data_IF_691507101990
#
_entry.id   IF_691507101990
#
_cell.length_a   1.000
_cell.length_b   1.000
_cell.length_c   1.000
_cell.angle_alpha   90.00
_cell.angle_beta   90.00
_cell.angle_gamma   90.00
#
_symmetry.space_group_name_H-M   'P 1'
#
loop_
_entity.id
_entity.type
_entity.pdbx_description
1 polymer ?
#
# COMPACT_ATOMS: atom_id res chain seq x y z
N UNK A 1 -0.28 14.46 -19.06
CA UNK A 1 -1.05 13.36 -18.41
C UNK A 1 -2.09 14.12 -18.94
N UNK A 2 -2.93 12.90 -19.37
CA UNK A 2 -4.52 12.95 -19.22
C UNK A 2 -5.38 13.36 -17.93
N UNK A 3 -6.84 13.76 -18.33
CA UNK A 3 -7.48 14.19 -17.09
C UNK A 3 -8.34 12.75 -16.70
N UNK A 4 -7.93 11.27 -17.65
CA UNK A 4 -8.25 10.31 -17.16
C UNK A 4 -7.45 9.29 -15.97
N UNK A 5 -6.16 9.88 -16.55
CA UNK A 5 -4.94 9.53 -15.89
C UNK A 5 -4.52 9.96 -14.40
N UNK A 6 -4.83 11.31 -14.66
CA UNK A 6 -4.75 11.79 -13.58
C UNK A 6 -6.13 11.40 -12.24
N UNK A 7 -7.02 11.58 -12.68
CA UNK A 7 -8.41 11.33 -11.80
C UNK A 7 -7.95 9.38 -11.17
N UNK A 8 -7.74 8.39 -11.89
CA UNK A 8 -7.40 7.13 -11.80
C UNK A 8 -6.12 7.09 -10.96
N UNK A 9 -5.00 8.39 -10.87
CA UNK A 9 -4.02 8.39 -10.25
C UNK A 9 -4.57 8.87 -8.30
N UNK A 10 -5.28 10.29 -8.46
CA UNK A 10 -6.14 10.29 -7.62
C UNK A 10 -6.61 9.19 -6.53
N UNK A 11 -7.81 8.58 -7.33
CA UNK A 11 -8.12 7.46 -6.76
C UNK A 11 -7.97 6.48 -6.32
N UNK A 12 -6.30 6.04 -6.78
CA UNK A 12 -5.49 4.61 -6.44
C UNK A 12 -4.96 5.64 -5.46
N UNK A 13 -4.57 7.11 -5.27
CA UNK A 13 -3.90 7.09 -4.23
C UNK A 13 -4.92 7.20 -2.92
N UNK A 14 -6.52 7.96 -3.06
CA UNK A 14 -7.25 7.78 -1.98
C UNK A 14 -7.39 6.68 -1.22
N UNK A 15 -7.44 5.47 -2.07
CA UNK A 15 -7.83 3.94 -1.65
C UNK A 15 -6.74 3.38 -1.24
N UNK A 16 -5.52 3.68 -1.23
CA UNK A 16 -3.82 3.56 -0.45
C UNK A 16 -4.49 4.18 0.74
N UNK A 17 -4.17 5.21 1.13
CA UNK A 17 -4.11 5.89 1.57
C UNK A 17 -5.78 5.25 2.97
N UNK A 18 -6.65 5.39 2.49
CA UNK A 18 -7.84 5.01 3.40
C UNK A 18 -7.04 3.17 3.94
N UNK A 19 -6.75 2.74 3.23
CA UNK A 19 -6.12 1.26 3.48
C UNK A 19 -5.09 1.31 4.82
N UNK A 20 -3.80 2.62 4.54
CA UNK A 20 -3.11 2.55 5.61
C UNK A 20 -3.73 3.38 7.04
N UNK A 21 -4.88 3.77 6.69
CA UNK A 21 -5.57 4.58 7.84
C UNK A 21 -6.45 3.49 8.62
N UNK A 22 -6.69 1.97 7.72
CA UNK A 22 -7.46 1.04 8.13
C UNK A 22 -6.91 0.05 8.89
N UNK A 23 -5.73 -0.02 8.86
CA UNK A 23 -4.34 -0.81 9.18
C UNK A 23 -3.51 -0.03 10.30
N UNK A 24 -3.80 0.94 10.96
CA UNK A 24 -3.42 1.79 11.75
C UNK A 24 -3.26 1.46 13.12
N UNK A 25 -4.34 0.43 12.87
CA UNK A 25 -4.65 -0.20 14.32
C UNK A 25 -4.06 -1.94 14.95
N UNK A 26 -3.46 -2.16 13.52
CA UNK A 26 -2.46 -3.46 13.27
C UNK A 26 -1.46 -3.24 13.24
N UNK A 27 -0.86 -4.37 14.38
CA UNK A 27 0.35 -4.41 14.87
C UNK A 27 1.65 -4.65 13.55
N UNK A 28 1.24 -5.12 12.79
CA UNK A 28 2.15 -5.28 11.38
C UNK A 28 1.64 -4.34 10.27
N UNK A 29 1.13 -3.24 10.62
CA UNK A 29 0.57 -2.58 9.82
C UNK A 29 1.71 -1.97 8.66
N UNK A 30 2.58 -1.52 9.02
CA UNK A 30 3.75 -1.34 8.66
C UNK A 30 4.39 -2.24 7.37
N UNK A 31 4.13 -3.44 7.58
CA UNK A 31 4.30 -4.47 6.44
C UNK A 31 3.32 -4.95 5.81
N UNK A 32 1.86 -4.63 6.33
CA UNK A 32 0.73 -4.68 4.93
C UNK A 32 0.41 -3.83 4.62
N UNK A 33 1.09 -2.48 4.81
CA UNK A 33 0.59 -1.54 3.72
C UNK A 33 2.18 -1.32 3.24
N UNK A 34 3.05 -1.61 3.21
CA UNK A 34 4.35 -1.27 2.95
C UNK A 34 4.94 -0.27 3.19
N UNK A 35 4.16 1.10 4.27
CA UNK A 35 4.92 2.14 4.90
C UNK A 35 5.26 2.39 5.84
N UNK A 36 6.23 3.66 6.50
CA UNK A 36 6.80 3.81 7.37
C UNK A 36 5.71 4.16 8.43
N UNK A 37 6.05 3.48 9.26
CA UNK A 37 4.95 3.84 11.16
C UNK A 37 4.61 4.86 11.49
N UNK A 38 6.06 5.73 11.38
CA UNK A 38 5.49 7.08 11.11
C UNK A 38 4.48 7.31 10.39
N UNK A 39 4.57 7.57 9.44
CA UNK A 39 4.09 7.72 8.55
C UNK A 39 2.24 7.06 8.47
N UNK A 40 1.97 5.89 9.28
CA UNK A 40 0.87 5.61 9.15
C UNK A 40 0.72 6.09 10.17
N UNK A 41 1.11 6.25 11.40
CA UNK A 41 0.37 7.74 12.52
C UNK A 41 0.03 8.84 11.67
N UNK A 42 0.46 9.52 10.94
CA UNK A 42 0.20 10.82 10.44
C UNK A 42 -0.96 10.65 9.95
N UNK A 43 -1.53 9.20 9.05
CA UNK A 43 -2.62 9.21 7.94
C UNK A 43 -3.56 8.90 9.13
N UNK A 44 -3.25 8.11 10.20
CA UNK A 44 -4.11 8.25 11.15
C UNK A 44 -4.76 9.14 11.90
N UNK A 45 -3.80 10.02 12.04
CA UNK A 45 -4.66 11.41 12.85
C UNK A 45 -5.17 12.48 12.00
N UNK A 46 -5.26 11.68 10.29
CA UNK A 46 -5.71 12.80 9.40
C UNK A 46 -7.31 12.92 9.21
N UNK A 47 -7.74 13.81 9.11
CA UNK A 47 -9.33 13.27 8.40
C UNK A 47 -9.55 12.69 7.07
N UNK A 48 -10.88 12.54 7.16
CA UNK A 48 -11.32 11.69 5.52
C UNK A 48 -11.24 13.06 4.42
N UNK A 49 -11.27 14.36 4.57
CA UNK A 49 -10.93 15.48 3.58
C UNK A 49 -9.69 15.77 3.54
N UNK A 50 -8.89 15.86 4.63
CA UNK A 50 -7.83 15.77 4.46
C UNK A 50 -6.50 14.78 3.34
N UNK A 51 -7.57 13.64 3.69
CA UNK A 51 -6.85 12.27 2.97
C UNK A 51 -7.37 12.51 1.29
N UNK A 52 -8.55 13.27 1.20
CA UNK A 52 -9.11 13.00 -0.33
C UNK A 52 -8.46 14.37 -1.09
N UNK A 53 -8.04 15.39 -0.41
CA UNK A 53 -7.36 16.88 -0.64
C UNK A 53 -5.78 16.48 -1.01
N UNK A 54 -5.37 15.20 0.02
CA UNK A 54 -3.85 15.09 -0.46
C UNK A 54 -3.86 14.19 -1.58
N UNK A 55 -4.91 13.70 -1.46
CA UNK A 55 -4.87 11.98 -2.85
C UNK A 55 -5.07 13.04 -4.08
N UNK A 56 -6.01 14.18 -4.11
CA UNK A 56 -6.23 15.11 -5.20
C UNK A 56 -4.93 15.78 -5.81
N UNK A 57 -4.19 16.17 -5.14
CA UNK A 57 -3.33 17.25 -4.63
C UNK A 57 -1.65 16.23 -5.23
N UNK A 58 -2.06 14.89 -5.29
CA UNK A 58 -0.49 14.58 -5.76
C UNK A 58 -0.85 14.13 -7.04
N UNK A 59 0.24 13.97 -7.89
CA UNK A 59 0.40 14.14 -9.42
C UNK A 59 1.24 12.69 -9.78
N UNK A 60 1.55 11.82 -8.66
CA UNK A 60 1.56 10.08 -9.04
C UNK A 60 1.14 9.37 -7.68
N UNK A 61 1.40 8.04 -8.19
CA UNK A 61 0.88 7.26 -6.84
C UNK A 61 2.14 7.21 -6.01
N UNK A 62 1.48 7.20 -4.79
CA UNK A 62 1.83 7.45 -3.55
C UNK A 62 2.00 6.01 -2.64
N UNK A 63 2.13 4.88 -3.74
CA UNK A 63 2.63 3.53 -3.25
C UNK A 63 4.05 3.25 -4.55
N UNK A 64 4.28 2.57 -3.84
CA UNK A 64 5.72 1.48 -4.72
C UNK A 64 5.09 -0.07 -4.60
N UNK A 65 5.72 -0.52 -5.91
CA UNK A 65 5.50 -2.12 -5.62
C UNK A 65 6.46 -2.80 -4.91
N UNK A 66 5.70 -3.67 -3.94
CA UNK A 66 6.18 -4.27 -2.91
C UNK A 66 6.97 -5.57 -3.09
N UNK A 67 6.85 -5.85 -4.26
CA UNK A 67 7.45 -7.03 -4.29
C UNK A 67 8.79 -7.01 -5.35
N UNK A 68 10.01 -7.45 -5.72
CA UNK A 68 10.98 -7.58 -6.54
C UNK A 68 10.42 -8.48 -7.49
N UNK A 69 10.92 -8.51 -8.79
CA UNK A 69 10.48 -9.34 -10.10
C UNK A 69 10.89 -10.57 -9.44
N UNK A 70 12.01 -11.25 -8.94
CA UNK A 70 11.30 -12.29 -8.62
C UNK A 70 10.48 -12.95 -8.05
N UNK A 71 9.90 -12.13 -7.15
CA UNK A 71 8.76 -12.71 -5.76
C UNK A 71 7.69 -12.38 -6.61
N UNK A 72 7.25 -11.65 -7.57
CA UNK A 72 6.33 -11.31 -8.00
C UNK A 72 6.64 -12.50 -9.59
N UNK A 73 7.03 -12.82 -9.82
CA UNK A 73 7.13 -13.93 -11.61
C UNK A 73 6.67 -15.57 -10.45
N UNK A 74 6.91 -15.68 -9.20
CA UNK A 74 7.11 -17.31 -8.12
C UNK A 74 5.74 -16.81 -7.85
N UNK A 75 4.59 -15.63 -7.52
CA UNK A 75 3.65 -15.35 -7.33
C UNK A 75 2.10 -15.51 -8.67
N UNK A 76 3.00 -15.38 -9.52
CA UNK A 76 2.20 -15.20 -10.63
C UNK A 76 2.32 -17.23 -11.11
N UNK A 77 3.35 -17.97 -11.13
CA UNK A 77 3.79 -19.21 -11.24
C UNK A 77 2.41 -20.33 -9.68
N UNK A 78 2.62 -19.56 -8.69
CA UNK A 78 2.52 -20.54 -8.08
C UNK A 78 0.81 -20.46 -7.26
N UNK A 79 -0.15 -21.15 -8.78
CA UNK A 79 -1.48 -20.45 -8.63
C UNK A 79 -2.35 -21.15 -7.54
N UNK A 80 -1.84 -22.10 -6.31
CA UNK A 80 -2.53 -22.77 -5.76
C UNK A 80 -2.13 -22.27 -4.36
N UNK A 81 -0.91 -22.13 -3.91
CA UNK A 81 -0.65 -21.49 -2.65
C UNK A 81 -0.05 -20.24 -2.70
N UNK A 82 -0.48 -19.13 -3.09
CA UNK A 82 -0.20 -17.54 -3.74
C UNK A 82 -0.37 -16.87 -2.20
N UNK A 83 -1.70 -16.86 -1.47
CA UNK A 83 -1.54 -16.57 -0.17
C UNK A 83 -0.42 -16.74 0.73
N UNK A 84 -0.19 -18.39 0.93
CA UNK A 84 0.78 -18.96 1.98
C UNK A 84 2.10 -18.52 1.52
N UNK A 85 2.40 -18.35 0.26
CA UNK A 85 3.41 -18.11 -0.47
C UNK A 85 3.73 -16.73 0.03
N UNK A 86 2.59 -15.60 -0.44
CA UNK A 86 3.08 -13.85 0.13
C UNK A 86 3.15 -14.11 1.73
N UNK A 87 2.36 -14.59 2.58
CA UNK A 87 2.49 -15.10 4.24
C UNK A 87 3.94 -15.09 4.57
N UNK A 88 4.58 -16.33 3.95
CA UNK A 88 5.79 -16.51 4.14
C UNK A 88 6.66 -15.41 3.58
N UNK A 89 6.55 -14.79 2.87
CA UNK A 89 7.53 -13.53 2.31
C UNK A 89 7.60 -12.50 3.07
N UNK A 90 6.51 -11.98 3.77
CA UNK A 90 6.12 -10.94 4.86
C UNK A 90 6.87 -11.74 6.03
N UNK A 91 6.33 -12.83 6.41
CA UNK A 91 7.16 -13.31 7.54
C UNK A 91 8.59 -13.08 7.77
N UNK A 92 9.55 -13.43 6.51
CA UNK A 92 10.56 -13.28 6.01
C UNK A 92 10.87 -11.71 6.47
N UNK A 93 10.10 -10.62 5.72
CA UNK A 93 10.58 -9.82 5.98
C UNK A 93 10.62 -8.61 7.68
N UNK A 94 9.83 -9.20 8.08
CA UNK A 94 10.00 -9.13 9.55
C UNK A 94 11.44 -9.31 10.32
N UNK A 95 12.33 -10.23 9.62
CA UNK A 95 13.47 -11.10 10.84
C UNK A 95 14.80 -10.09 10.27
N UNK A 96 14.40 -9.63 9.39
CA UNK A 96 15.74 -8.15 8.53
C UNK A 96 15.27 -6.85 9.23
#
# INVERSE_FOLDING_TARGET
>A
MDETTRKDIAGLNRRYLYLARQLASDEHSNLLAGIPRETIELIKSMTFDEIDALAEDMIAPCFTFKFNDATFRALVEKKTTRREYMANILAAQLQT
#
